data_IF_961649511329
#
_entry.id   IF_961649511329
#
_cell.length_a   1.000
_cell.length_b   1.000
_cell.length_c   1.000
_cell.angle_alpha   90.00
_cell.angle_beta   90.00
_cell.angle_gamma   90.00
#
_symmetry.space_group_name_H-M   'P 1'
#
loop_
_entity.id
_entity.type
_entity.pdbx_description
1 polymer ?
#
# COMPACT_ATOMS: atom_id res chain seq x y z
N UNK A 1 47.69 62.37 -8.14
CA UNK A 1 47.91 61.32 -7.54
C UNK A 1 46.32 60.49 -6.91
N UNK A 2 46.14 59.44 -7.62
CA UNK A 2 45.30 58.80 -7.14
C UNK A 2 45.05 57.01 -8.07
N UNK A 3 45.43 56.04 -7.03
CA UNK A 3 45.45 55.08 -7.25
C UNK A 3 44.50 54.39 -7.53
N UNK A 4 44.10 53.65 -8.39
CA UNK A 4 43.74 52.39 -8.48
C UNK A 4 44.14 51.24 -7.49
N UNK A 5 42.87 50.59 -6.09
CA UNK A 5 43.38 49.31 -5.67
C UNK A 5 42.33 48.47 -6.09
N UNK A 6 42.47 47.41 -6.62
CA UNK A 6 41.53 46.18 -6.56
C UNK A 6 41.82 45.83 -5.70
N UNK A 7 40.52 45.16 -5.17
CA UNK A 7 40.71 44.21 -3.83
C UNK A 7 39.99 42.95 -4.58
N UNK A 8 40.67 42.05 -3.89
CA UNK A 8 40.24 40.45 -4.32
C UNK A 8 39.07 39.92 -3.66
N UNK A 9 37.83 39.51 -4.64
CA UNK A 9 37.00 38.67 -3.65
C UNK A 9 37.49 37.60 -3.35
N UNK A 10 37.31 37.43 -1.84
CA UNK A 10 37.16 36.36 -1.32
C UNK A 10 36.59 35.26 -1.38
N UNK A 11 36.89 34.25 -2.54
CA UNK A 11 35.54 33.15 -2.62
C UNK A 11 35.83 32.26 -1.26
N UNK A 12 34.43 32.91 -0.85
CA UNK A 12 33.89 31.95 0.46
C UNK A 12 33.69 30.09 -0.56
N UNK A 13 34.45 29.21 -0.10
CA UNK A 13 34.10 27.85 0.00
C UNK A 13 32.27 27.68 0.03
N UNK A 14 32.06 26.68 -0.89
CA UNK A 14 30.87 26.16 -0.53
C UNK A 14 30.87 25.28 0.44
N UNK A 15 29.98 25.64 1.43
CA UNK A 15 29.63 24.16 2.75
C UNK A 15 29.83 23.15 1.86
N UNK A 16 30.00 22.18 2.23
CA UNK A 16 29.53 20.91 1.66
C UNK A 16 28.22 20.63 2.58
N UNK A 17 26.79 19.99 1.48
CA UNK A 17 26.24 19.96 2.25
C UNK A 17 26.00 18.96 3.10
N UNK A 18 24.95 18.86 4.09
CA UNK A 18 24.89 17.61 4.82
C UNK A 18 24.86 16.68 4.46
N UNK A 19 25.60 15.69 5.54
CA UNK A 19 25.44 14.20 4.98
C UNK A 19 24.25 13.44 5.01
N UNK A 20 23.59 13.24 4.03
CA UNK A 20 22.31 12.47 4.13
C UNK A 20 22.12 11.54 5.29
N UNK A 21 21.55 11.66 6.12
CA UNK A 21 21.00 10.67 7.10
C UNK A 21 20.97 9.57 7.08
N UNK A 22 22.17 8.54 7.99
CA UNK A 22 22.00 7.04 7.38
C UNK A 22 20.63 6.49 7.41
N UNK A 23 20.71 5.08 7.14
CA UNK A 23 19.39 4.25 7.44
C UNK A 23 19.53 4.15 8.93
N UNK A 24 20.70 3.66 9.62
CA UNK A 24 21.08 3.92 10.46
C UNK A 24 20.91 4.60 11.53
N UNK A 25 20.19 5.98 11.36
CA UNK A 25 20.07 7.33 12.46
C UNK A 25 18.17 7.09 12.30
N UNK A 26 17.62 6.67 11.56
CA UNK A 26 16.27 6.59 11.82
C UNK A 26 15.83 5.41 12.56
N UNK A 27 14.85 5.35 13.30
CA UNK A 27 14.18 5.09 14.55
C UNK A 27 12.75 3.76 13.36
N UNK A 28 13.23 2.72 12.68
CA UNK A 28 12.28 1.74 12.32
C UNK A 28 11.47 1.41 13.37
N UNK A 29 11.06 1.53 14.32
CA UNK A 29 10.20 1.09 16.11
C UNK A 29 8.83 0.22 15.31
N UNK A 30 8.38 1.18 14.61
CA UNK A 30 6.87 1.20 13.95
C UNK A 30 6.76 -0.22 13.22
N UNK A 31 8.10 -0.11 12.12
CA UNK A 31 7.96 -1.24 11.14
C UNK A 31 8.85 -2.55 12.07
N UNK A 32 9.86 -2.32 13.00
CA UNK A 32 10.22 -3.75 13.80
C UNK A 32 9.17 -4.24 14.75
N UNK A 33 7.94 -3.20 15.10
CA UNK A 33 6.91 -3.84 16.09
C UNK A 33 6.30 -4.66 14.55
N UNK A 34 5.88 -4.23 14.24
CA UNK A 34 4.89 -4.61 13.23
C UNK A 34 5.51 -6.39 12.20
N UNK A 35 7.01 -6.32 12.25
CA UNK A 35 7.63 -7.27 11.89
C UNK A 35 7.27 -8.52 12.95
N UNK A 36 7.50 -8.19 14.24
CA UNK A 36 7.41 -8.70 15.12
C UNK A 36 6.07 -9.65 15.42
N UNK A 37 4.73 -8.99 15.29
CA UNK A 37 3.59 -9.20 15.36
C UNK A 37 3.10 -10.71 14.60
N UNK A 38 2.40 -11.34 15.30
CA UNK A 38 2.00 -13.11 14.91
C UNK A 38 1.02 -12.57 13.58
N UNK A 39 0.46 -13.53 12.90
CA UNK A 39 -0.71 -13.15 12.03
C UNK A 39 -1.99 -13.08 12.38
N UNK A 40 -2.20 -11.63 12.31
CA UNK A 40 -3.22 -11.51 12.80
C UNK A 40 -4.69 -12.35 12.30
N UNK A 41 -5.68 -12.94 12.37
CA UNK A 41 -6.47 -13.83 11.73
C UNK A 41 -7.95 -13.14 12.44
N UNK A 42 -8.09 -11.58 12.24
CA UNK A 42 -9.19 -11.08 12.88
C UNK A 42 -9.91 -10.56 11.41
N UNK A 43 -10.27 -10.93 10.78
CA UNK A 43 -10.86 -10.79 9.21
C UNK A 43 -12.51 -10.49 9.56
N UNK A 44 -13.16 -10.59 10.52
CA UNK A 44 -14.38 -10.35 10.35
C UNK A 44 -14.43 -8.88 11.88
N UNK A 45 -15.59 -7.71 11.54
CA UNK A 45 -15.79 -6.44 12.35
C UNK A 45 -16.99 -7.30 13.38
N UNK A 46 -17.00 -7.62 14.98
CA UNK A 46 -17.53 -7.97 15.76
C UNK A 46 -18.42 -6.34 16.36
N UNK A 47 -19.03 -6.74 17.33
CA UNK A 47 -20.08 -5.68 17.94
C UNK A 47 -18.70 -4.75 19.00
N UNK A 48 -17.78 -5.24 19.38
CA UNK A 48 -16.86 -4.27 19.88
C UNK A 48 -15.37 -4.02 19.18
N UNK A 49 -15.34 -4.51 18.00
CA UNK A 49 -14.28 -4.29 17.09
C UNK A 49 -13.76 -5.58 16.02
N UNK A 50 -12.52 -5.38 15.91
CA UNK A 50 -12.25 -6.72 15.15
C UNK A 50 -12.19 -7.75 15.72
N UNK A 51 -12.22 -9.18 15.35
CA UNK A 51 -11.94 -10.18 15.51
C UNK A 51 -12.36 -11.44 14.81
N UNK A 52 -11.72 -12.77 15.27
CA UNK A 52 -11.55 -14.06 14.19
C UNK A 52 -12.86 -14.37 13.16
N UNK A 53 -12.80 -14.70 12.56
CA UNK A 53 -14.30 -15.23 11.97
C UNK A 53 -14.75 -16.23 12.72
N UNK A 54 -16.31 -16.17 13.09
CA UNK A 54 -17.28 -17.00 13.47
C UNK A 54 -17.62 -18.32 12.89
N UNK A 55 -17.57 -19.64 13.59
CA UNK A 55 -17.58 -21.07 12.95
C UNK A 55 -19.11 -20.99 11.85
N UNK A 56 -20.02 -20.02 12.24
CA UNK A 56 -21.49 -20.38 12.28
C UNK A 56 -21.28 -19.29 10.49
N UNK A 57 -20.37 -18.23 10.02
CA UNK A 57 -20.29 -17.48 9.00
C UNK A 57 -19.45 -18.02 7.78
N UNK A 58 -20.89 -18.51 6.97
CA UNK A 58 -19.98 -19.66 5.77
C UNK A 58 -18.76 -18.88 5.10
N UNK A 59 -17.98 -19.49 5.28
CA UNK A 59 -16.70 -19.25 4.30
C UNK A 59 -17.35 -19.03 3.26
N UNK A 60 -16.74 -18.53 2.18
CA UNK A 60 -16.71 -18.67 0.61
C UNK A 60 -16.58 -19.73 0.64
N UNK A 61 -16.97 -20.14 0.02
CA UNK A 61 -16.34 -21.69 0.24
C UNK A 61 -15.49 -21.93 -1.41
N UNK A 62 -14.29 -22.17 -0.65
CA UNK A 62 -13.23 -22.64 -1.77
C UNK A 62 -13.61 -23.13 -2.56
N UNK A 63 -13.28 -22.86 -3.58
CA UNK A 63 -13.36 -23.74 -5.39
C UNK A 63 -13.43 -24.77 -5.21
N UNK A 64 -14.35 -26.11 -5.14
CA UNK A 64 -14.53 -27.07 -5.04
C UNK A 64 -12.90 -28.02 -5.56
N UNK A 65 -12.18 -28.69 -4.61
CA UNK A 65 -10.85 -28.81 -4.33
C UNK A 65 -10.23 -28.90 -6.34
N UNK A 66 -9.83 -27.97 -6.78
CA UNK A 66 -9.53 -27.53 -8.22
C UNK A 66 -8.38 -28.84 -7.74
N UNK A 67 -7.32 -29.81 -8.82
CA UNK A 67 -6.94 -30.76 -8.77
C UNK A 67 -5.83 -30.32 -9.40
N UNK A 68 -5.27 -29.14 -9.11
CA UNK A 68 -4.56 -28.16 -9.15
C UNK A 68 -3.51 -27.79 -7.78
N UNK A 69 -2.14 -28.38 -7.84
CA UNK A 69 -1.20 -28.26 -5.94
C UNK A 69 -1.41 -27.04 -5.91
N UNK A 70 -1.46 -26.50 -4.65
CA UNK A 70 -1.10 -25.51 -4.16
C UNK A 70 -0.09 -24.96 -4.42
N UNK A 71 0.40 -23.75 -5.28
CA UNK A 71 1.12 -22.88 -5.28
C UNK A 71 2.66 -23.17 -4.47
N UNK A 72 4.00 -23.21 -5.43
CA UNK A 72 5.04 -23.53 -4.60
C UNK A 72 5.95 -22.92 -4.55
N UNK A 73 5.68 -21.48 -4.61
CA UNK A 73 6.88 -19.92 -3.96
C UNK A 73 5.72 -18.78 -4.06
N UNK A 74 6.09 -18.03 -3.46
CA UNK A 74 5.65 -16.70 -3.19
C UNK A 74 5.12 -16.29 -4.46
N UNK A 75 6.25 -15.86 -5.24
CA UNK A 75 5.78 -15.73 -6.89
C UNK A 75 4.58 -16.85 -7.16
N UNK A 76 4.35 -17.33 -7.45
CA UNK A 76 3.31 -18.48 -8.26
C UNK A 76 1.98 -17.85 -7.49
N UNK A 77 2.16 -17.84 -5.77
CA UNK A 77 0.80 -17.22 -5.25
C UNK A 77 0.37 -16.08 -5.66
N UNK A 78 1.05 -14.84 -5.60
CA UNK A 78 1.48 -13.65 -6.37
C UNK A 78 0.43 -13.46 -7.74
N UNK A 79 1.31 -14.71 -8.87
CA UNK A 79 0.48 -14.89 -9.83
C UNK A 79 -0.77 -15.30 -10.05
N UNK A 80 -1.39 -16.28 -9.13
CA UNK A 80 -3.11 -16.48 -8.98
C UNK A 80 -3.74 -15.98 -8.27
N UNK A 81 -3.58 -14.85 -7.00
CA UNK A 81 -4.10 -14.11 -6.27
C UNK A 81 -4.32 -12.85 -7.73
N UNK A 82 -3.40 -12.20 -8.06
CA UNK A 82 -3.54 -11.57 -9.16
C UNK A 82 -4.12 -11.78 -10.62
N UNK A 83 -4.51 -13.30 -10.72
CA UNK A 83 -5.34 -13.98 -11.72
C UNK A 83 -6.86 -14.19 -10.97
N UNK A 84 -6.85 -13.80 -9.94
CA UNK A 84 -7.80 -13.88 -9.15
C UNK A 84 -9.27 -12.92 -8.83
N UNK A 85 -10.56 -12.99 -10.09
CA UNK A 85 -11.24 -11.72 -10.18
C UNK A 85 -11.97 -11.62 -8.63
N UNK A 86 -12.70 -12.16 -8.43
CA UNK A 86 -13.21 -12.00 -7.19
C UNK A 86 -12.63 -11.41 -5.95
N UNK A 87 -13.00 -10.26 -5.35
CA UNK A 87 -12.38 -9.48 -4.74
C UNK A 87 -12.18 -10.20 -3.18
N UNK A 88 -13.40 -11.07 -2.80
CA UNK A 88 -13.38 -11.62 -1.56
C UNK A 88 -12.67 -12.87 -1.46
N UNK A 89 -12.81 -13.56 -2.78
CA UNK A 89 -11.74 -14.77 -3.28
C UNK A 89 -10.01 -14.30 -2.69
N UNK A 90 -10.01 -13.14 -3.81
CA UNK A 90 -8.58 -12.80 -4.11
C UNK A 90 -8.04 -12.39 -2.32
N UNK A 91 -9.00 -11.81 -1.14
CA UNK A 91 -8.43 -11.69 0.24
C UNK A 91 -8.36 -13.02 0.93
N UNK A 92 -9.06 -13.99 0.81
CA UNK A 92 -9.03 -15.65 1.44
C UNK A 92 -7.87 -16.04 0.66
N UNK A 93 -7.82 -15.41 -0.64
CA UNK A 93 -5.94 -16.75 -1.32
C UNK A 93 -4.54 -15.54 -0.39
N UNK A 94 -4.91 -14.31 -0.68
CA UNK A 94 -3.71 -13.22 0.10
C UNK A 94 -3.78 -14.11 1.45
N UNK A 95 -4.63 -14.40 2.40
CA UNK A 95 -4.56 -14.50 3.75
C UNK A 95 -4.28 -15.90 3.60
N UNK A 96 -4.45 -16.75 2.73
CA UNK A 96 -3.95 -18.06 2.85
C UNK A 96 -2.29 -18.30 2.02
N UNK A 97 -2.05 -17.75 1.41
CA UNK A 97 -0.77 -17.22 0.85
C UNK A 97 0.18 -16.78 1.95
N UNK A 98 -0.18 -15.89 2.77
CA UNK A 98 1.06 -15.69 3.61
C UNK A 98 1.11 -16.60 4.70
N UNK A 99 0.15 -16.75 5.63
CA UNK A 99 -0.23 -18.05 6.23
C UNK A 99 0.31 -19.21 6.33
N UNK A 100 0.56 -19.65 4.90
CA UNK A 100 1.30 -21.14 4.30
C UNK A 100 2.57 -20.51 4.52
N UNK A 101 3.35 -19.03 3.97
CA UNK A 101 4.69 -18.74 3.84
C UNK A 101 5.24 -18.48 5.40
N UNK A 102 4.36 -18.60 6.18
CA UNK A 102 4.84 -18.23 7.93
C UNK A 102 4.92 -20.02 8.44
N UNK A 103 4.31 -20.84 8.23
CA UNK A 103 4.57 -22.27 8.67
C UNK A 103 5.29 -22.85 7.61
N UNK A 104 5.69 -22.79 6.46
CA UNK A 104 6.59 -23.44 5.78
C UNK A 104 6.89 -22.33 4.44
N UNK A 105 8.06 -21.69 4.78
CA UNK A 105 8.79 -20.63 4.06
C UNK A 105 8.52 -21.23 2.67
N UNK A 106 8.12 -19.94 1.62
CA UNK A 106 7.88 -20.43 0.35
C UNK A 106 9.15 -19.94 0.21
N UNK A 107 9.85 -20.51 -0.90
CA UNK A 107 10.73 -19.90 -1.90
C UNK A 107 10.56 -18.61 -2.40
N UNK A 108 11.26 -17.45 -3.05
CA UNK A 108 10.95 -16.62 -3.86
C UNK A 108 11.58 -17.17 -5.22
N UNK A 109 10.61 -17.52 -6.13
CA UNK A 109 11.19 -18.12 -7.56
C UNK A 109 10.98 -17.01 -8.31
N UNK A 110 12.49 -16.52 -8.94
CA UNK A 110 12.80 -15.73 -9.72
C UNK A 110 12.36 -16.30 -11.36
N UNK A 111 11.84 -17.19 -11.75
CA UNK A 111 11.71 -18.13 -12.63
C UNK A 111 10.28 -18.65 -12.59
N UNK A 112 9.08 -17.69 -12.56
CA UNK A 112 7.79 -18.34 -12.84
C UNK A 112 7.15 -18.96 -13.45
N UNK A 113 6.42 -20.85 -13.79
CA UNK A 113 5.64 -20.97 -14.87
C UNK A 113 5.26 -19.88 -15.51
N UNK A 114 4.41 -18.93 -15.08
CA UNK A 114 3.64 -18.38 -15.66
C UNK A 114 3.71 -16.27 -15.19
N UNK A 115 4.07 -15.76 -15.85
CA UNK A 115 4.53 -14.41 -15.64
C UNK A 115 3.58 -13.84 -14.90
N UNK A 116 3.86 -12.65 -14.17
CA UNK A 116 2.43 -11.91 -14.09
C UNK A 116 1.67 -11.52 -15.11
N UNK A 117 0.47 -11.69 -14.32
CA UNK A 117 -0.15 -10.51 -15.61
C UNK A 117 -0.47 -9.36 -15.62
N UNK A 118 0.07 -8.71 -16.58
CA UNK A 118 -0.19 -7.34 -17.00
C UNK A 118 -1.04 -6.33 -16.07
N UNK A 119 -1.58 -6.80 -15.79
CA UNK A 119 -3.17 -6.50 -15.11
C UNK A 119 -3.83 -7.17 -13.85
N UNK A 120 -4.07 -6.71 -12.38
CA UNK A 120 -4.79 -8.11 -11.84
C UNK A 120 -6.62 -8.48 -12.74
N UNK A 121 -6.53 -9.42 -12.41
CA UNK A 121 -8.76 -9.64 -12.55
C UNK A 121 -9.18 -8.87 -12.10
N UNK A 122 -10.35 -8.35 -12.13
CA UNK A 122 -11.47 -8.02 -11.96
C UNK A 122 -12.49 -8.33 -11.75
N UNK A 123 -13.85 -8.28 -11.10
CA UNK A 123 -15.08 -8.31 -11.41
C UNK A 123 -15.68 -7.19 -12.20
N UNK A 124 -16.44 -7.75 -12.71
CA UNK A 124 -17.32 -6.74 -13.94
C UNK A 124 -17.91 -5.53 -13.07
N UNK A 125 -17.62 -5.40 -11.39
CA UNK A 125 -18.09 -4.36 -11.16
C UNK A 125 -17.20 -4.09 -9.96
N UNK A 126 -17.04 -2.83 -9.52
CA UNK A 126 -16.99 -1.38 -10.01
C UNK A 126 -16.44 -1.80 -11.87
N UNK A 127 -17.47 -0.50 -12.53
CA UNK A 127 -16.98 0.18 -13.63
C UNK A 127 -15.42 0.95 -13.06
N UNK A 128 -14.09 0.59 -13.96
CA UNK A 128 -13.32 1.55 -13.77
C UNK A 128 -12.83 3.31 -14.62
N UNK A 129 -13.12 3.94 -14.41
CA UNK A 129 -13.11 4.95 -14.98
C UNK A 129 -12.18 5.86 -14.69
N UNK A 130 -12.02 7.10 -15.18
CA UNK A 130 -10.93 8.40 -14.96
C UNK A 130 -11.69 8.87 -13.61
N UNK A 131 -10.49 9.50 -12.77
CA UNK A 131 -11.45 9.81 -11.58
C UNK A 131 -12.21 11.50 -11.72
N UNK A 132 -12.66 11.94 -13.09
CA UNK A 132 -13.21 12.92 -13.40
C UNK A 132 -14.76 12.59 -13.69
N UNK A 133 -14.77 10.80 -14.04
CA UNK A 133 -16.06 10.15 -14.27
C UNK A 133 -16.57 9.35 -12.75
N UNK A 134 -15.92 9.36 -11.86
CA UNK A 134 -16.08 8.99 -10.30
C UNK A 134 -17.36 9.64 -10.01
N UNK A 135 -18.43 9.74 -9.81
CA UNK A 135 -19.63 10.50 -9.61
C UNK A 135 -19.42 10.97 -8.24
N UNK A 136 -19.68 12.75 -7.77
CA UNK A 136 -19.38 12.81 -6.79
C UNK A 136 -20.32 12.80 -5.85
N UNK A 137 -20.16 12.57 -4.14
CA UNK A 137 -20.90 12.39 -3.19
C UNK A 137 -22.39 12.64 -3.54
N UNK A 138 -22.65 14.04 -4.02
CA UNK A 138 -23.87 14.52 -3.95
C UNK A 138 -24.77 13.86 -5.30
N UNK A 139 -24.12 13.16 -6.17
CA UNK A 139 -24.47 12.30 -7.68
C UNK A 139 -24.52 11.11 -7.64
N UNK A 140 -23.80 10.55 -6.54
CA UNK A 140 -24.11 9.10 -6.26
C UNK A 140 -25.21 8.91 -5.42
N UNK A 141 -25.79 7.48 -6.03
CA UNK A 141 -26.83 6.94 -5.31
C UNK A 141 -26.82 6.03 -4.12
N UNK A 142 -25.54 5.81 -3.58
CA UNK A 142 -24.99 5.76 -2.15
C UNK A 142 -25.20 7.03 -0.92
N UNK A 143 -25.49 6.76 -0.17
CA UNK A 143 -25.37 7.89 0.66
C UNK A 143 -23.90 7.68 1.10
N UNK A 144 -23.64 9.14 1.79
CA UNK A 144 -22.80 9.37 2.34
C UNK A 144 -21.32 8.84 2.75
N UNK A 145 -21.72 7.96 3.62
CA UNK A 145 -21.16 6.95 4.25
C UNK A 145 -20.64 5.53 3.62
N UNK A 146 -21.67 4.95 3.31
CA UNK A 146 -21.30 3.70 1.83
C UNK A 146 -20.65 4.19 1.01
N UNK A 147 -21.18 5.58 0.66
CA UNK A 147 -19.90 5.80 -0.35
C UNK A 147 -18.04 5.95 -0.21
N UNK A 148 -18.20 6.28 0.65
CA UNK A 148 -17.02 6.98 1.34
C UNK A 148 -16.11 5.48 1.24
N UNK A 149 -17.12 4.53 2.24
CA UNK A 149 -16.78 3.77 2.46
C UNK A 149 -16.67 2.23 1.43
N UNK A 150 -17.35 2.66 0.38
CA UNK A 150 -17.36 1.73 -1.19
C UNK A 150 -15.57 2.45 -2.04
N UNK A 151 -15.22 3.45 -1.79
CA UNK A 151 -13.76 4.44 -2.08
C UNK A 151 -12.74 3.61 -1.43
N UNK A 152 -12.79 3.71 0.22
CA UNK A 152 -11.99 2.94 0.74
C UNK A 152 -11.86 1.36 0.46
N UNK A 153 -12.94 0.43 0.20
CA UNK A 153 -12.63 -1.11 -0.03
C UNK A 153 -11.99 -0.98 -1.40
N UNK A 154 -12.16 -0.01 -2.43
CA UNK A 154 -11.88 0.37 -3.89
C UNK A 154 -9.78 0.35 -3.61
N UNK A 155 -9.47 1.00 -2.46
CA UNK A 155 -8.50 1.13 -2.07
C UNK A 155 -7.86 0.39 -1.71
N UNK A 156 -8.31 -0.33 -0.80
CA UNK A 156 -8.31 -1.84 -0.14
C UNK A 156 -7.57 -2.33 -1.19
N UNK A 157 -9.14 -2.60 -2.13
CA UNK A 157 -8.54 -3.93 -2.92
C UNK A 157 -7.56 -3.53 -4.22
N UNK A 158 -7.18 -2.22 -4.05
CA UNK A 158 -5.75 -2.06 -5.52
C UNK A 158 -4.45 -2.42 -4.46
N UNK A 159 -4.76 -2.36 -2.88
CA UNK A 159 -3.57 -2.27 -1.97
C UNK A 159 -2.84 -3.46 -1.96
N UNK A 160 -3.65 -4.82 -1.51
CA UNK A 160 -4.04 -6.33 -1.95
C UNK A 160 -2.99 -6.76 -3.72
N UNK A 161 -3.20 -5.98 -4.35
CA UNK A 161 -3.03 -5.90 -6.16
C UNK A 161 -1.64 -5.41 -6.43
N UNK A 162 -1.39 -4.40 -5.20
CA UNK A 162 -0.24 -3.49 -5.54
C UNK A 162 1.10 -4.40 -5.16
N UNK A 163 0.57 -4.80 -3.51
CA UNK A 163 1.58 -5.12 -2.97
C UNK A 163 2.06 -6.91 -3.37
N UNK A 164 1.25 -7.58 -3.80
CA UNK A 164 1.54 -8.74 -4.73
C UNK A 164 2.18 -9.02 -6.05
N UNK A 165 1.91 -7.68 -6.83
CA UNK A 165 2.55 -7.16 -8.02
C UNK A 165 3.79 -6.94 -7.26
N UNK A 166 4.11 -6.31 -6.78
CA UNK A 166 5.57 -5.97 -6.35
C UNK A 166 5.97 -7.07 -5.93
N UNK A 167 6.21 -8.25 -5.04
CA UNK A 167 6.14 -9.73 -4.79
C UNK A 167 6.58 -10.14 -6.10
N UNK A 168 5.95 -10.64 -7.02
CA UNK A 168 5.99 -11.41 -8.21
C UNK A 168 6.93 -10.85 -9.90
N UNK A 169 7.05 -9.34 -9.77
CA UNK A 169 6.97 -8.26 -10.43
C UNK A 169 9.00 -8.13 -10.21
N UNK A 170 9.10 -8.01 -9.13
CA UNK A 170 10.27 -7.72 -8.76
C UNK A 170 11.03 -8.82 -8.32
N UNK A 171 10.51 -10.22 -8.28
CA UNK A 171 11.03 -11.45 -7.97
C UNK A 171 12.83 -11.51 -8.92
N UNK A 172 12.55 -11.10 -9.72
CA UNK A 172 14.15 -11.60 -10.69
C UNK A 172 15.24 -10.72 -9.64
N UNK A 173 14.58 -9.26 -8.99
CA UNK A 173 15.73 -9.05 -8.38
C UNK A 173 16.06 -9.47 -7.17
N UNK A 174 15.78 -10.67 -6.55
CA UNK A 174 16.04 -11.33 -5.39
C UNK A 174 17.12 -10.91 -4.65
N UNK A 175 18.21 -11.21 -5.33
CA UNK A 175 19.79 -11.07 -4.59
C UNK A 175 19.85 -9.98 -4.36
N UNK A 176 19.14 -8.93 -4.93
CA UNK A 176 19.70 -7.61 -4.57
C UNK A 176 18.52 -7.42 -3.59
N UNK A 177 17.40 -7.79 -3.41
CA UNK A 177 16.55 -6.55 -2.10
C UNK A 177 16.34 -7.87 -0.85
N UNK A 178 16.74 -8.86 -1.15
CA UNK A 178 17.32 -9.82 -0.15
C UNK A 178 15.41 -10.51 -0.02
N UNK A 179 15.25 -11.60 0.75
CA UNK A 179 13.49 -12.43 1.01
C UNK A 179 13.25 -11.58 1.96
N UNK A 180 13.70 -10.22 2.65
CA UNK A 180 12.89 -9.73 3.53
C UNK A 180 11.67 -8.72 3.09
N UNK A 181 12.12 -8.20 1.66
CA UNK A 181 11.57 -7.39 1.07
C UNK A 181 10.42 -8.48 0.42
N UNK A 182 10.47 -8.91 -0.10
CA UNK A 182 9.13 -9.71 -0.40
C UNK A 182 8.12 -10.18 0.76
N UNK A 183 8.46 -11.04 1.46
CA UNK A 183 7.67 -10.71 2.93
C UNK A 183 7.44 -10.06 3.65
N UNK A 184 7.99 -8.52 3.23
CA UNK A 184 7.32 -7.48 4.26
C UNK A 184 5.87 -7.06 3.22
N UNK A 185 6.04 -7.28 2.07
CA UNK A 185 4.48 -6.73 1.00
C UNK A 185 4.02 -7.98 1.02
N UNK A 186 4.08 -9.59 1.06
CA UNK A 186 3.21 -10.19 1.20
C UNK A 186 2.25 -10.18 2.16
N UNK A 187 3.28 -9.40 3.62
CA UNK A 187 2.50 -9.15 4.34
C UNK A 187 1.55 -7.86 4.80
N UNK A 188 2.25 -6.83 3.95
CA UNK A 188 1.20 -5.59 3.83
C UNK A 188 0.13 -6.22 3.04
N UNK A 189 0.12 -6.99 1.99
CA UNK A 189 -0.99 -8.05 1.12
C UNK A 189 -2.03 -8.52 2.49
N UNK A 190 -1.60 -9.05 3.29
CA UNK A 190 -2.13 -9.57 4.34
C UNK A 190 -3.09 -8.88 4.89
N UNK A 191 -2.70 -7.39 5.41
CA UNK A 191 -3.32 -6.91 6.00
C UNK A 191 -4.13 -5.80 5.08
N UNK A 192 -3.95 -5.87 3.94
CA UNK A 192 -5.04 -5.08 3.19
C UNK A 192 -6.16 -5.67 3.11
N UNK A 193 -5.68 -6.94 2.82
CA UNK A 193 -7.07 -8.41 2.96
C UNK A 193 -7.50 -8.63 3.57
N UNK A 194 -7.47 -7.71 4.93
CA UNK A 194 -8.24 -8.12 6.02
C UNK A 194 -9.20 -6.66 6.05
N UNK A 195 -8.80 -5.48 5.81
CA UNK A 195 -8.76 -3.84 6.01
C UNK A 195 -10.16 -4.25 4.75
N UNK A 196 -10.09 -4.57 3.58
CA UNK A 196 -10.89 -4.75 2.33
C UNK A 196 -12.14 -5.55 3.05
N UNK A 197 -11.72 -6.88 3.79
CA UNK A 197 -12.56 -7.45 4.27
C UNK A 197 -13.67 -6.70 5.37
N UNK A 198 -13.04 -6.13 6.41
CA UNK A 198 -13.88 -5.17 6.69
C UNK A 198 -14.68 -4.37 6.37
N UNK A 199 -14.29 -3.49 5.51
CA UNK A 199 -15.03 -2.47 4.55
C UNK A 199 -16.21 -2.89 3.58
N UNK A 200 -15.70 -4.33 2.87
CA UNK A 200 -16.57 -5.37 2.18
C UNK A 200 -17.74 -5.62 3.24
N UNK A 201 -17.83 -6.26 4.46
CA UNK A 201 -18.62 -6.82 5.52
C UNK A 201 -19.76 -5.27 5.50
N UNK A 202 -18.51 -4.05 6.46
CA UNK A 202 -19.67 -3.07 6.68
C UNK A 202 -20.39 -2.59 5.47
N UNK A 203 -19.94 -2.39 4.42
CA UNK A 203 -20.67 -2.25 2.90
C UNK A 203 -22.61 -3.60 3.26
N UNK A 204 -22.14 -4.49 3.13
CA UNK A 204 -23.34 -5.44 3.40
C UNK A 204 -24.22 -5.11 4.27
N UNK A 205 -23.72 -4.88 5.41
CA UNK A 205 -24.38 -4.45 6.56
C UNK A 205 -25.53 -3.32 6.30
N UNK A 206 -24.49 -1.97 5.15
CA UNK A 206 -25.40 -0.67 5.38
C UNK A 206 -26.28 -0.70 3.88
N UNK A 207 -26.30 -2.08 3.49
CA UNK A 207 -27.38 -2.59 2.10
C UNK A 207 -26.80 -2.42 1.10
N UNK A 208 -25.17 -2.46 0.96
CA UNK A 208 -24.97 -1.94 -0.22
C UNK A 208 -23.16 -2.95 -0.79
N UNK A 209 -22.97 -3.15 -2.03
CA UNK A 209 -21.67 -3.57 -2.07
C UNK A 209 -20.70 -3.15 -2.55
N UNK A 210 -19.58 -3.58 -2.71
CA UNK A 210 -18.19 -3.25 -3.87
C UNK A 210 -18.64 -3.51 -4.78
N UNK A 211 -18.46 -2.26 -5.55
CA UNK A 211 -18.85 -2.27 -7.53
C UNK A 211 -20.37 -1.45 -7.67
N UNK A 212 -21.25 -1.11 -6.38
CA UNK A 212 -22.78 -0.29 -6.51
C UNK A 212 -22.14 1.29 -7.24
N UNK A 213 -20.78 1.84 -7.01
CA UNK A 213 -20.64 2.61 -8.08
C UNK A 213 -19.42 2.33 -8.62
N UNK A 214 -19.25 3.20 -9.85
CA UNK A 214 -17.38 3.32 -10.45
C UNK A 214 -16.45 3.42 -9.68
N UNK A 215 -15.85 3.09 -10.02
CA UNK A 215 -14.54 3.56 -9.09
C UNK A 215 -12.69 4.00 -10.28
N UNK A 216 -12.22 4.80 -9.52
CA UNK A 216 -11.24 5.29 -10.33
C UNK A 216 -10.21 4.34 -10.75
N UNK A 217 -9.22 4.33 -11.60
CA UNK A 217 -8.11 3.39 -11.76
C UNK A 217 -6.82 3.80 -11.75
N UNK A 218 -6.54 4.80 -11.20
CA UNK A 218 -5.41 5.94 -10.56
C UNK A 218 -4.44 4.77 -9.85
N UNK A 219 -4.73 4.38 -8.96
CA UNK A 219 -3.58 3.41 -8.18
C UNK A 219 -2.93 2.38 -9.36
N UNK A 220 -3.73 1.33 -9.69
CA UNK A 220 -3.26 0.55 -10.65
C UNK A 220 -2.25 0.84 -11.97
N UNK A 221 -2.79 2.28 -12.69
CA UNK A 221 -2.35 2.97 -13.21
C UNK A 221 -0.90 3.59 -13.20
N UNK A 222 -0.80 3.81 -12.17
CA UNK A 222 0.18 4.20 -10.95
C UNK A 222 1.36 3.30 -10.64
N UNK A 223 0.94 1.93 -10.79
CA UNK A 223 1.50 0.82 -10.41
C UNK A 223 2.26 0.45 -11.95
N UNK A 224 1.55 0.17 -13.02
CA UNK A 224 2.05 0.05 -14.04
C UNK A 224 2.92 1.21 -14.71
N UNK A 225 3.00 2.24 -14.42
CA UNK A 225 4.07 3.04 -15.20
C UNK A 225 5.34 2.71 -14.19
N UNK A 226 5.52 2.31 -12.95
CA UNK A 226 6.22 2.14 -12.14
C UNK A 226 6.70 0.58 -12.31
N UNK A 227 6.68 -0.21 -13.30
CA UNK A 227 6.50 -1.88 -13.31
C UNK A 227 8.32 -1.85 -13.49
N UNK A 228 9.06 -1.28 -14.33
CA UNK A 228 9.85 -1.39 -14.61
C UNK A 228 11.13 -0.90 -13.60
N UNK A 229 11.08 -0.02 -12.59
CA UNK A 229 11.89 0.23 -12.36
C UNK A 229 11.42 -0.03 -9.77
N UNK A 230 12.07 -0.53 -9.78
CA UNK A 230 11.79 -0.74 -7.89
C UNK A 230 11.81 0.34 -7.34
N UNK A 231 12.84 1.39 -7.74
CA UNK A 231 12.42 2.65 -6.87
C UNK A 231 11.74 3.72 -7.30
N UNK A 232 11.13 3.90 -8.40
CA UNK A 232 9.79 4.49 -8.93
C UNK A 232 8.67 3.95 -8.09
N UNK A 233 9.05 2.32 -8.09
CA UNK A 233 7.78 1.29 -7.53
C UNK A 233 7.29 1.76 -5.72
N UNK A 234 8.48 2.10 -5.43
CA UNK A 234 8.68 2.35 -4.04
C UNK A 234 8.25 4.18 -3.44
N UNK A 235 8.77 4.64 -4.47
CA UNK A 235 8.34 6.78 -4.35
C UNK A 235 7.24 6.66 -4.77
N UNK A 236 6.74 5.77 -5.82
CA UNK A 236 4.93 6.39 -6.47
C UNK A 236 3.89 5.22 -5.33
N UNK A 237 3.99 4.31 -4.91
CA UNK A 237 2.93 3.87 -4.01
C UNK A 237 3.21 3.66 -2.82
N UNK A 238 3.76 3.27 -1.83
CA UNK A 238 3.95 3.53 -0.54
C UNK A 238 4.34 4.90 -0.19
N UNK A 239 4.98 5.64 -0.73
CA UNK A 239 5.49 6.71 -0.33
C UNK A 239 4.67 8.19 -0.75
N UNK A 240 3.99 7.88 -1.60
CA UNK A 240 2.99 8.62 -2.27
C UNK A 240 1.22 8.59 -2.07
N UNK A 241 1.13 7.41 -2.54
CA UNK A 241 -0.12 6.90 -2.56
C UNK A 241 -1.02 6.27 -0.97
N UNK A 242 -0.03 5.42 -0.40
CA UNK A 242 -0.03 5.25 0.91
C UNK A 242 -0.08 5.90 1.73
N UNK A 243 1.17 6.81 1.89
CA UNK A 243 1.45 8.27 2.30
C UNK A 243 -0.08 9.11 2.14
N UNK A 244 -0.64 8.94 1.39
CA UNK A 244 -1.89 10.18 1.25
C UNK A 244 -3.03 9.45 2.50
N UNK A 245 -2.99 8.17 2.02
CA UNK A 245 -3.32 7.19 3.33
C UNK A 245 -3.61 7.89 4.81
N UNK A 246 -2.36 7.83 4.68
CA UNK A 246 -1.75 8.77 6.32
C UNK A 246 -2.90 9.95 6.95
N UNK A 247 -2.66 10.99 5.48
CA UNK A 247 -3.02 12.36 5.64
C UNK A 247 -4.94 12.52 5.37
N UNK A 248 -5.63 11.60 5.05
CA UNK A 248 -6.86 11.12 4.70
C UNK A 248 -7.99 10.72 6.12
N UNK A 249 -6.70 10.00 6.49
CA UNK A 249 -7.48 8.74 7.46
C UNK A 249 -8.25 9.38 8.37
N UNK A 250 -7.75 9.87 8.95
CA UNK A 250 -7.96 11.39 10.73
C UNK A 250 -9.39 11.66 9.86
N UNK A 251 -9.19 12.50 8.65
CA UNK A 251 -10.43 13.44 8.50
C UNK A 251 -11.85 12.57 7.69
N UNK A 252 -11.26 11.50 7.39
CA UNK A 252 -12.53 10.26 6.69
C UNK A 252 -13.30 10.00 8.38
N UNK A 253 -12.42 9.58 9.17
CA UNK A 253 -13.28 9.51 10.40
C UNK A 253 -13.64 10.28 10.98
N UNK A 254 -13.42 11.67 10.97
CA UNK A 254 -14.20 12.99 11.78
C UNK A 254 -15.26 13.09 11.27
N UNK A 255 -15.77 12.66 9.78
CA UNK A 255 -15.97 12.44 8.72
C UNK A 255 -17.33 11.72 8.75
N UNK A 256 -16.99 10.46 9.36
CA UNK A 256 -17.89 9.12 9.63
C UNK A 256 -18.65 9.72 11.06
N UNK A 257 -17.64 10.49 12.10
CA UNK A 257 -18.58 10.49 13.31
C UNK A 257 -19.68 11.81 13.24
N UNK A 258 -19.07 12.88 12.49
CA UNK A 258 -19.63 13.79 12.43
C UNK A 258 -21.44 13.56 11.44
N UNK A 259 -21.09 12.95 10.33
CA UNK A 259 -22.52 11.70 10.24
C UNK A 259 -23.53 10.96 10.82
N UNK A 260 -22.63 10.38 11.87
CA UNK A 260 -23.33 9.60 12.95
C UNK A 260 -22.98 7.88 13.07
N UNK A 261 -21.98 7.62 11.88
CA UNK A 261 -21.82 6.45 11.54
C UNK A 261 -19.96 6.06 12.46
N UNK A 262 -21.01 5.32 13.55
CA UNK A 262 -19.57 5.30 14.55
C UNK A 262 -18.72 3.81 14.56
N UNK A 263 -19.89 2.87 13.61
CA UNK A 263 -19.01 1.42 13.87
C UNK A 263 -18.42 1.75 12.07
N UNK A 264 -18.54 2.40 11.29
CA UNK A 264 -17.72 2.84 9.92
C UNK A 264 -16.90 3.33 10.47
N UNK A 265 -16.99 4.66 11.06
CA UNK A 265 -15.66 5.48 12.05
C UNK A 265 -14.63 4.32 12.61
N UNK A 266 -15.03 3.90 13.55
CA UNK A 266 -14.30 2.50 13.98
C UNK A 266 -13.12 1.54 13.25
N UNK A 267 -13.67 1.28 11.89
CA UNK A 267 -13.34 0.68 10.54
C UNK A 267 -12.21 1.33 10.34
N UNK A 268 -12.20 2.50 9.49
CA UNK A 268 -11.60 3.43 9.63
C UNK A 268 -10.21 3.91 9.92
N UNK A 269 -11.01 4.45 11.40
CA UNK A 269 -9.85 4.60 12.73
C UNK A 269 -8.82 3.31 12.57
N UNK A 270 -8.93 1.81 12.34
CA UNK A 270 -8.10 0.93 12.88
C UNK A 270 -7.25 0.79 11.56
N UNK A 271 -7.99 1.07 10.53
CA UNK A 271 -7.25 0.97 9.17
C UNK A 271 -6.06 1.88 9.21
N UNK A 272 -6.55 2.94 9.33
CA UNK A 272 -5.54 4.11 9.71
C UNK A 272 -4.71 3.95 10.65
N UNK A 273 -4.64 3.47 11.50
CA UNK A 273 -3.69 2.94 12.70
C UNK A 273 -2.45 1.68 12.10
N UNK A 274 -2.78 0.80 11.28
CA UNK A 274 -2.30 0.04 10.44
C UNK A 274 -1.37 0.32 9.69
N UNK A 275 -1.89 1.67 8.73
CA UNK A 275 -0.99 2.05 7.44
C UNK A 275 0.24 2.47 7.87
N UNK A 276 0.31 2.83 9.13
CA UNK A 276 1.57 3.45 9.33
C UNK A 276 3.12 2.51 9.30
N UNK A 277 2.24 1.34 9.53
CA UNK A 277 3.77 -0.02 9.11
C UNK A 277 3.78 0.30 7.73
N UNK A 278 2.92 0.42 6.87
CA UNK A 278 2.81 -0.49 5.20
C UNK A 278 3.95 1.08 4.80
N UNK A 279 3.44 2.15 5.08
CA UNK A 279 4.58 3.08 4.76
C UNK A 279 5.87 3.05 5.09
N UNK A 280 5.95 3.04 6.32
CA UNK A 280 6.80 2.91 7.03
C UNK A 280 8.19 1.46 6.11
N UNK A 281 7.12 0.06 5.42
CA UNK A 281 8.17 -0.68 4.68
C UNK A 281 8.66 0.71 3.59
N UNK A 282 7.62 1.56 3.57
CA UNK A 282 8.04 1.51 1.64
C UNK A 282 9.31 2.52 2.12
N UNK A 283 9.21 3.16 2.84
CA UNK A 283 10.44 3.98 3.78
C UNK A 283 11.82 3.07 3.80
N UNK A 284 11.85 2.21 4.15
CA UNK A 284 12.78 1.39 4.16
C UNK A 284 13.55 1.01 3.43
N UNK A 285 12.32 0.23 2.77
CA UNK A 285 13.02 -0.36 1.12
C UNK A 285 13.53 0.39 0.40
N UNK A 286 12.57 1.88 0.58
CA UNK A 286 13.37 2.75 -0.32
C UNK A 286 14.84 3.77 -0.70
N UNK A 287 14.82 3.60 1.04
CA UNK A 287 16.33 4.01 1.23
C UNK A 287 17.23 3.07 1.06
N UNK A 288 16.98 1.45 1.49
CA UNK A 288 17.79 0.17 1.30
C UNK A 288 18.17 0.35 -0.70
N UNK A 289 16.65 0.50 -1.24
CA UNK A 289 17.22 0.16 -2.91
C UNK A 289 18.73 1.91 -3.37
N UNK A 290 17.80 2.71 -2.91
CA UNK A 290 18.80 4.24 -2.83
C UNK A 290 20.60 3.97 -2.39
N UNK A 291 20.47 3.36 -0.93
CA UNK A 291 22.28 2.94 -0.47
C UNK A 291 22.94 1.64 -1.67
N UNK A 292 21.93 0.42 -1.76
CA UNK A 292 22.78 -0.48 -3.04
C UNK A 292 23.07 0.32 -4.07
N UNK A 293 22.26 1.24 -4.71
CA UNK A 293 21.88 2.35 -5.66
C UNK A 293 23.43 3.38 -5.53
N UNK A 294 23.64 3.54 -4.29
CA UNK A 294 24.62 5.20 -4.39
C UNK A 294 24.08 6.09 -4.47
N UNK A 295 22.79 6.31 -4.28
CA UNK A 295 21.83 7.52 -4.38
C UNK A 295 21.03 8.02 -3.36
N UNK A 296 21.55 9.62 -2.98
CA UNK A 296 21.25 10.30 -1.90
C UNK A 296 19.28 10.15 -2.06
N UNK A 297 18.55 9.73 -0.84
CA UNK A 297 17.61 8.98 -1.09
C UNK A 297 15.93 9.98 -1.20
N UNK A 298 16.78 11.32 -0.39
CA UNK A 298 16.01 12.65 -0.78
C UNK A 298 15.64 13.58 -2.44
N UNK A 299 17.09 13.35 -2.92
CA UNK A 299 17.01 13.60 -4.49
C UNK A 299 16.16 12.67 -4.93
N UNK A 300 16.85 11.12 -5.15
CA UNK A 300 16.27 10.47 -5.63
C UNK A 300 14.54 10.19 -5.60
N UNK A 301 14.23 10.20 -4.45
CA UNK A 301 12.72 10.65 -4.40
C UNK A 301 12.32 11.52 -5.59
N UNK A 302 12.35 12.89 -5.03
CA UNK A 302 12.43 13.90 -6.38
C UNK A 302 12.42 13.80 -7.30
N UNK A 303 13.44 13.58 -8.00
CA UNK A 303 13.94 12.89 -9.45
C UNK A 303 12.40 11.79 -10.03
N UNK A 304 12.36 11.28 -9.21
CA UNK A 304 11.43 10.08 -9.47
C UNK A 304 9.85 10.87 -9.62
N UNK A 305 9.53 12.03 -8.31
CA UNK A 305 8.29 12.60 -8.56
C UNK A 305 8.12 13.27 -9.48
N UNK A 306 9.35 13.87 -10.05
CA UNK A 306 9.44 14.47 -11.66
C UNK A 306 9.38 13.78 -12.38
N UNK A 307 9.99 12.52 -12.79
CA UNK A 307 10.11 11.90 -13.89
C UNK A 307 8.78 10.93 -13.98
N UNK A 308 8.18 11.09 -12.99
CA UNK A 308 6.94 10.29 -12.93
C UNK A 308 5.63 10.92 -12.95
N UNK A 309 5.81 12.17 -12.87
CA UNK A 309 4.59 13.41 -13.00
C UNK A 309 3.94 13.00 -11.73
N UNK A 310 4.11 12.67 -10.06
CA UNK A 310 3.87 12.57 -9.40
C UNK A 310 3.50 13.58 -8.66
N UNK A 311 2.56 14.45 -8.46
CA UNK A 311 2.41 15.56 -7.44
C UNK A 311 2.16 14.79 -6.03
N UNK A 312 2.84 15.68 -4.96
CA UNK A 312 2.43 15.71 -3.38
C UNK A 312 2.31 17.08 -3.20
N UNK A 313 1.02 17.02 -2.28
CA UNK A 313 -0.08 18.19 -1.78
C UNK A 313 -0.81 17.44 -0.52
N UNK A 314 -0.44 18.47 0.00
CA UNK A 314 -0.94 18.74 1.70
C UNK A 314 -2.02 18.90 1.44
N UNK A 315 -2.93 19.26 2.98
CA UNK A 315 -2.27 19.53 4.21
C UNK A 315 -1.61 17.85 4.58
N UNK A 316 -0.66 17.41 4.64
CA UNK A 316 0.03 16.28 5.63
C UNK A 316 -0.13 16.50 7.05
N UNK A 317 -0.10 15.01 7.04
CA UNK A 317 -0.35 14.52 8.61
C UNK A 317 1.14 14.21 9.13
N UNK A 318 2.01 15.16 9.69
CA UNK A 318 3.25 15.03 10.07
C UNK A 318 3.60 14.29 10.85
N UNK A 319 2.67 14.13 12.03
CA UNK A 319 3.15 12.86 13.53
C UNK A 319 2.45 11.60 12.39
N UNK A 320 1.65 11.05 11.82
CA UNK A 320 1.80 9.59 11.34
C UNK A 320 2.99 9.78 10.02
N UNK A 321 3.39 10.79 9.31
CA UNK A 321 4.49 10.42 8.47
C UNK A 321 5.58 10.45 9.01
N UNK A 322 5.92 11.05 10.60
CA UNK A 322 7.30 10.95 11.29
C UNK A 322 7.20 9.97 11.72
N UNK A 323 6.07 9.28 12.53
CA UNK A 323 6.08 8.19 12.96
C UNK A 323 6.59 6.66 11.86
N UNK A 324 6.04 7.06 10.44
CA UNK A 324 6.43 6.14 9.55
C UNK A 324 7.88 6.69 9.23
N UNK A 325 8.93 7.51 9.33
CA UNK A 325 10.18 7.42 9.09
C UNK A 325 10.39 7.99 7.77
N UNK A 326 9.14 8.97 7.22
CA UNK A 326 9.30 9.99 5.95
C UNK A 326 10.00 11.02 6.35
N UNK A 327 11.02 11.47 6.24
CA UNK A 327 11.87 12.91 6.38
C UNK A 327 10.95 13.76 5.47
N UNK A 328 10.59 14.97 7.00
CA UNK A 328 9.81 16.11 6.67
C UNK A 328 11.10 17.19 5.16
N UNK A 329 12.07 16.99 4.48
CA UNK A 329 12.79 17.38 3.63
C UNK A 329 12.17 16.97 2.56
N UNK A 330 11.47 15.69 2.41
CA UNK A 330 11.15 15.16 1.23
C UNK A 330 9.30 15.56 0.42
N UNK A 331 8.93 16.54 1.33
CA UNK A 331 7.98 16.91 1.02
C UNK A 331 7.21 18.20 1.57
#
# INVERSE_FOLDING_TARGET
MLRCGLDPLRLTRPTKPPSPPSIRSLSFTALHSWRSTPINPNRFWGPKGPQPPTTTTTTPSLPPPTTTPLPSSLSDWASLILSTADPLSKSSLTHLAFSSYLHHPLPISTTTPSPPPHRPARPQSPSLVSHKEVPSPKESKLPLNAYLLHNLAHVELNAIDLAWDTVVRFAPMREALGDGFFEDFARVADDESRHFTWCSQRLAELGFKYGDMPAHDLLWRECERSSGDVGARLAVIPLVQEARGLDAGPRLVQKLIGFGDHRTSNIVAKIAEEEVAHVAVGVFWFMSVCQKMGRVPCVAFRDLLEEFNVELKGPFNYAARDEAGIPRDWY
#
